data_IF_946742575067
#
_entry.id   IF_946742575067
#
_cell.length_a   1.000
_cell.length_b   1.000
_cell.length_c   1.000
_cell.angle_alpha   90.00
_cell.angle_beta   90.00
_cell.angle_gamma   90.00
#
_symmetry.space_group_name_H-M   'P 1'
#
loop_
_entity.id
_entity.type
_entity.pdbx_description
1 polymer ?
#
# COMPACT_ATOMS: atom_id res chain seq x y z
N UNK A 1 25.53 -3.74 10.11
CA UNK A 1 24.03 -3.44 10.31
C UNK A 1 23.19 -4.17 9.67
N UNK A 2 22.14 -5.32 9.69
CA UNK A 2 21.40 -5.84 9.38
C UNK A 2 20.33 -4.31 8.66
N UNK A 3 20.21 -4.01 7.61
CA UNK A 3 19.73 -2.93 6.57
C UNK A 3 18.53 -3.46 6.45
N UNK A 4 17.87 -2.85 7.92
CA UNK A 4 15.93 -3.32 7.90
C UNK A 4 15.54 -2.95 6.92
N UNK A 5 14.94 -3.98 5.75
CA UNK A 5 14.31 -3.80 4.74
C UNK A 5 12.69 -3.17 5.33
N UNK A 6 12.37 -2.25 4.88
CA UNK A 6 11.03 -2.31 5.26
C UNK A 6 9.85 -2.45 4.15
N UNK A 7 9.05 -3.41 4.54
CA UNK A 7 7.74 -4.27 3.58
C UNK A 7 6.26 -3.53 3.58
N UNK A 8 5.94 -2.16 2.61
CA UNK A 8 4.71 -2.01 2.44
C UNK A 8 4.17 -2.32 1.79
N UNK A 9 3.19 -2.65 2.49
CA UNK A 9 1.75 -3.85 2.06
C UNK A 9 1.00 -2.32 1.53
N UNK A 10 0.41 -2.81 0.83
CA UNK A 10 -0.09 -1.51 -0.09
C UNK A 10 -1.58 -1.53 -0.79
N UNK A 11 -2.53 -1.27 -0.36
CA UNK A 11 -3.62 -1.28 -1.20
C UNK A 11 -4.20 0.16 -1.93
N UNK A 12 -5.04 -0.14 -2.99
CA UNK A 12 -5.13 0.97 -4.10
C UNK A 12 -6.06 1.61 -3.70
N UNK A 13 -7.44 0.64 -3.87
CA UNK A 13 -8.76 1.45 -3.37
C UNK A 13 -8.46 1.77 -1.96
N UNK A 14 -9.51 2.97 -2.45
CA UNK A 14 -9.11 3.84 -0.72
C UNK A 14 -8.13 4.29 0.20
N UNK A 15 -7.06 4.29 -1.01
CA UNK A 15 -5.72 4.73 -0.21
C UNK A 15 -4.87 5.69 -1.36
N UNK A 16 -4.83 4.87 -2.76
CA UNK A 16 -4.21 5.90 -3.40
C UNK A 16 -5.17 6.25 -4.98
N UNK A 17 -6.61 5.46 -5.04
CA UNK A 17 -7.52 6.14 -5.04
C UNK A 17 -8.21 6.33 -3.88
N UNK A 18 -9.35 7.25 -4.39
CA UNK A 18 -10.25 7.72 -3.37
C UNK A 18 -11.55 7.88 -4.12
N UNK A 19 -12.52 8.09 -2.66
CA UNK A 19 -14.13 8.50 -3.28
C UNK A 19 -14.00 9.58 -4.48
N UNK A 20 -13.37 10.44 -4.34
CA UNK A 20 -13.30 11.97 -4.73
C UNK A 20 -12.93 11.79 -6.16
N UNK A 21 -11.58 11.37 -5.76
CA UNK A 21 -11.07 11.30 -7.55
C UNK A 21 -12.13 10.08 -8.20
N UNK A 22 -12.67 8.98 -7.88
CA UNK A 22 -13.78 8.30 -8.57
C UNK A 22 -14.63 9.08 -8.66
N UNK A 23 -15.30 10.25 -8.20
CA UNK A 23 -16.72 11.11 -8.25
C UNK A 23 -15.68 12.54 -9.59
N UNK A 24 -15.12 12.48 -9.33
CA UNK A 24 -14.69 13.59 -10.65
C UNK A 24 -14.74 12.84 -11.92
N UNK A 25 -14.60 11.47 -12.17
CA UNK A 25 -14.68 10.96 -13.48
C UNK A 25 -15.81 9.91 -13.84
N UNK A 26 -16.73 10.20 -13.02
CA UNK A 26 -18.27 9.92 -13.27
C UNK A 26 -17.97 8.40 -14.47
N UNK A 27 -18.11 7.29 -14.30
CA UNK A 27 -18.70 6.41 -15.32
C UNK A 27 -17.55 5.78 -16.45
N UNK A 28 -16.72 6.06 -16.27
CA UNK A 28 -15.40 6.13 -17.15
C UNK A 28 -14.13 4.83 -17.21
N UNK A 29 -13.38 5.03 -15.84
CA UNK A 29 -12.50 4.63 -15.02
C UNK A 29 -12.32 4.44 -13.63
N UNK A 30 -12.82 3.61 -13.36
CA UNK A 30 -12.45 3.64 -11.26
C UNK A 30 -11.17 2.93 -11.15
N UNK A 31 -10.11 3.07 -12.52
CA UNK A 31 -8.62 2.60 -12.31
C UNK A 31 -8.32 3.95 -12.06
N UNK A 32 -8.93 5.34 -12.01
CA UNK A 32 -7.72 6.34 -11.34
C UNK A 32 -7.24 6.61 -10.33
N UNK A 33 -5.94 6.45 -10.26
CA UNK A 33 -4.82 6.99 -8.95
C UNK A 33 -4.72 8.35 -8.98
N UNK A 34 -5.01 8.71 -7.62
CA UNK A 34 -5.22 10.50 -7.42
C UNK A 34 -3.73 10.64 -7.14
N UNK A 35 -3.18 11.75 -8.03
CA UNK A 35 -1.65 12.30 -7.87
C UNK A 35 -1.18 12.96 -6.51
N UNK A 36 -2.31 13.26 -5.90
CA UNK A 36 -1.89 13.85 -4.72
C UNK A 36 -1.65 12.89 -3.47
N UNK A 37 -1.99 11.69 -3.43
CA UNK A 37 -2.06 10.31 -2.60
C UNK A 37 -0.85 9.74 -3.36
N UNK A 38 -0.42 9.78 -3.86
CA UNK A 38 0.73 9.45 -4.88
C UNK A 38 2.36 9.81 -4.71
N UNK A 39 1.63 11.04 -4.36
CA UNK A 39 2.85 12.63 -3.92
C UNK A 39 3.04 11.98 -2.20
N UNK A 40 2.23 11.67 -1.37
CA UNK A 40 2.34 11.41 -0.11
C UNK A 40 2.94 9.91 0.04
N UNK A 41 2.43 8.54 -0.99
CA UNK A 41 3.36 8.21 -0.73
C UNK A 41 4.72 8.14 -1.50
N UNK A 42 5.17 8.77 -2.35
CA UNK A 42 6.70 9.05 -2.57
C UNK A 42 6.85 9.73 -0.88
N UNK A 43 6.26 10.62 -0.67
CA UNK A 43 6.95 11.69 0.47
C UNK A 43 7.21 10.78 2.05
N UNK A 44 6.21 9.44 1.96
CA UNK A 44 6.65 9.03 3.35
C UNK A 44 7.91 7.55 2.74
N UNK A 45 8.13 7.01 1.65
CA UNK A 45 9.26 6.47 1.06
C UNK A 45 10.50 7.16 1.11
N UNK A 46 10.76 8.76 0.77
CA UNK A 46 11.73 9.30 1.24
C UNK A 46 12.24 9.72 1.99
N UNK A 47 11.11 9.41 2.96
CA UNK A 47 11.60 9.82 4.73
C UNK A 47 11.66 8.12 5.50
N UNK A 48 11.92 7.08 5.05
CA UNK A 48 12.10 6.15 4.70
C UNK A 48 13.67 5.59 4.98
N UNK A 49 14.34 6.16 6.00
CA UNK A 49 15.75 6.06 5.84
C UNK A 49 16.55 4.80 5.82
N UNK A 50 15.47 3.71 5.41
CA UNK A 50 15.75 2.36 4.84
C UNK A 50 15.19 1.57 3.60
N UNK A 51 16.17 0.79 3.19
CA UNK A 51 15.62 0.01 2.29
C UNK A 51 14.18 -0.34 2.23
N UNK A 52 13.45 0.10 0.85
CA UNK A 52 11.93 -0.79 1.30
C UNK A 52 11.57 -1.69 -0.16
N UNK A 53 10.44 -2.36 0.18
CA UNK A 53 9.90 -2.89 -1.00
C UNK A 53 8.02 -2.97 -0.70
N UNK A 54 7.65 -2.48 -2.11
CA UNK A 54 5.92 -2.22 -2.35
C UNK A 54 5.70 -3.05 -2.96
N UNK A 55 4.72 -4.40 -1.76
CA UNK A 55 4.26 -5.28 -1.47
C UNK A 55 2.37 -5.12 -1.87
N UNK A 56 1.93 -5.41 -3.59
CA UNK A 56 0.39 -4.55 -3.70
C UNK A 56 -0.23 -6.15 -3.19
N UNK A 57 -1.06 -5.70 -2.06
CA UNK A 57 -1.74 -6.40 -1.49
C UNK A 57 -3.93 -5.95 -2.08
N UNK A 58 -3.99 -5.01 -2.39
CA UNK A 58 -5.13 -4.66 -3.61
C UNK A 58 -5.87 -6.00 -3.93
N UNK A 59 -7.10 -5.57 -4.59
CA UNK A 59 -7.95 -6.52 -5.28
C UNK A 59 -6.83 -6.04 -6.93
N UNK A 60 -6.71 -4.85 -7.09
CA UNK A 60 -5.83 -4.81 -8.31
C UNK A 60 -5.16 -5.65 -8.81
N UNK A 61 -4.35 -6.55 -8.19
CA UNK A 61 -3.08 -7.42 -8.22
C UNK A 61 -4.00 -8.70 -9.09
N UNK A 62 -5.32 -8.27 -9.12
CA UNK A 62 -6.06 -9.62 -9.82
C UNK A 62 -5.85 -9.74 -11.69
N UNK A 63 -5.81 -8.63 -11.97
CA UNK A 63 -5.55 -7.85 -13.37
C UNK A 63 -4.33 -7.25 -13.87
N UNK A 64 -4.17 -7.74 -15.05
CA UNK A 64 -2.59 -7.35 -14.99
C UNK A 64 -2.29 -6.04 -15.71
N UNK A 65 -3.50 -5.50 -16.15
CA UNK A 65 -3.48 -3.89 -16.90
C UNK A 65 -3.57 -3.28 -15.75
N UNK A 66 -4.57 -3.37 -14.40
CA UNK A 66 -4.50 -3.02 -13.04
C UNK A 66 -2.95 -2.26 -13.00
N UNK A 67 -2.43 -3.63 -12.67
CA UNK A 67 -0.93 -3.32 -12.08
C UNK A 67 -0.02 -2.94 -13.00
N UNK A 68 -0.34 -2.90 -14.43
CA UNK A 68 0.71 -1.87 -15.17
C UNK A 68 0.02 -0.64 -15.32
N UNK A 69 -1.15 0.12 -14.40
CA UNK A 69 -1.39 1.48 -14.45
C UNK A 69 -0.53 1.63 -12.82
N UNK A 70 -0.45 0.87 -12.18
CA UNK A 70 -0.01 1.16 -11.12
C UNK A 70 1.26 1.58 -11.19
N UNK A 71 2.25 0.58 -11.85
CA UNK A 71 3.22 0.09 -12.16
C UNK A 71 4.14 1.79 -12.69
N UNK A 72 3.01 2.32 -13.72
CA UNK A 72 3.95 3.73 -14.86
C UNK A 72 2.66 4.24 -13.48
N UNK A 73 2.39 4.72 -12.62
CA UNK A 73 1.91 5.51 -11.93
C UNK A 73 2.83 5.42 -10.94
N UNK A 74 3.36 4.48 -10.40
CA UNK A 74 4.31 4.87 -9.26
C UNK A 74 5.65 5.22 -9.84
N UNK A 75 6.32 5.02 -10.86
CA UNK A 75 7.42 5.17 -11.56
C UNK A 75 7.58 6.40 -12.09
N UNK A 76 6.24 7.37 -11.95
CA UNK A 76 6.39 8.63 -12.64
C UNK A 76 7.20 9.62 -10.60
N UNK A 77 7.27 8.73 -9.81
CA UNK A 77 7.70 9.18 -8.86
C UNK A 77 8.97 8.76 -7.96
N UNK A 78 9.66 7.80 -9.28
CA UNK A 78 10.67 7.36 -8.60
C UNK A 78 10.65 6.24 -8.34
N UNK A 79 9.21 5.42 -7.67
CA UNK A 79 8.96 4.09 -6.77
C UNK A 79 9.07 3.12 -7.68
N UNK A 80 8.70 1.90 -7.08
CA UNK A 80 8.18 0.80 -8.03
C UNK A 80 7.65 -0.19 -7.45
N UNK A 81 6.93 -1.50 -7.62
CA UNK A 81 6.11 -2.43 -7.18
C UNK A 81 7.34 -3.51 -7.23
N UNK A 82 7.14 -4.12 -5.93
CA UNK A 82 8.69 -5.02 -5.93
C UNK A 82 8.10 -6.41 -5.93
N UNK A 83 6.88 -6.66 -4.93
CA UNK A 83 5.69 -7.86 -5.44
C UNK A 83 4.51 -7.73 -5.73
N UNK A 84 3.41 -8.82 -5.57
CA UNK A 84 1.82 -8.87 -5.11
C UNK A 84 2.02 -10.21 -4.33
N UNK A 85 0.97 -9.84 -3.72
CA UNK A 85 0.75 -11.04 -2.68
C UNK A 85 -0.35 -11.65 -3.74
N UNK A 86 -0.26 -13.34 -2.49
CA UNK A 86 -0.95 -14.32 -4.09
C UNK A 86 -2.44 -13.83 -3.52
N UNK A 87 -2.81 -15.08 -4.64
CA UNK A 87 -4.23 -14.85 -4.46
C UNK A 87 -4.91 -16.35 -4.03
N UNK A 88 -5.26 -15.84 -3.22
CA UNK A 88 -6.38 -17.17 -2.18
C UNK A 88 -7.48 -16.39 -1.59
N UNK A 89 -8.59 -17.33 -2.38
CA UNK A 89 -10.02 -16.82 -1.92
C UNK A 89 -10.93 -17.21 -0.68
N UNK A 90 -9.84 -18.10 0.18
CA UNK A 90 -9.98 -18.92 1.40
C UNK A 90 -9.74 -18.13 2.74
N UNK A 91 -8.51 -17.07 2.60
CA UNK A 91 -8.10 -16.36 3.31
C UNK A 91 -8.25 -15.08 3.62
N UNK A 92 -7.99 -14.50 4.48
CA UNK A 92 -8.31 -12.77 4.48
C UNK A 92 -7.32 -12.55 3.97
N UNK A 93 -7.53 -11.10 3.91
CA UNK A 93 -6.07 -10.33 3.61
C UNK A 93 -4.61 -10.34 5.03
N UNK A 94 -5.31 -10.10 6.14
CA UNK A 94 -4.62 -10.49 7.30
C UNK A 94 -3.59 -11.73 7.47
N UNK A 95 -4.32 -12.78 7.02
CA UNK A 95 -3.55 -14.38 6.47
C UNK A 95 -2.68 -14.32 5.66
N UNK A 96 -2.89 -13.90 4.64
CA UNK A 96 -2.36 -13.47 3.57
C UNK A 96 -1.02 -13.02 3.81
N UNK A 97 -1.11 -11.57 4.44
CA UNK A 97 0.28 -11.01 4.77
C UNK A 97 1.07 -11.36 5.58
N UNK A 98 0.60 -12.19 6.73
CA UNK A 98 1.22 -13.23 7.40
C UNK A 98 2.11 -14.59 7.01
N UNK A 99 0.77 -15.02 5.97
CA UNK A 99 1.95 -15.92 5.04
C UNK A 99 2.83 -15.50 4.50
N UNK A 100 2.66 -14.43 3.84
CA UNK A 100 3.58 -13.71 2.91
C UNK A 100 5.18 -13.40 3.70
N UNK A 101 5.23 -12.89 4.83
CA UNK A 101 6.19 -12.83 6.42
C UNK A 101 6.66 -14.33 6.76
N UNK A 102 6.21 -14.75 7.04
CA UNK A 102 6.50 -16.45 7.36
C UNK A 102 7.21 -17.41 5.87
N UNK A 103 6.82 -17.23 4.88
CA UNK A 103 7.43 -17.69 4.07
C UNK A 103 8.99 -17.13 4.10
N UNK A 104 9.15 -15.76 4.22
CA UNK A 104 10.06 -15.20 4.05
C UNK A 104 10.92 -14.53 5.07
N UNK A 105 10.36 -15.34 6.31
CA UNK A 105 11.65 -15.09 7.60
C UNK A 105 11.37 -13.06 7.79
N UNK A 106 10.36 -12.42 7.78
CA UNK A 106 10.28 -11.24 7.96
C UNK A 106 9.14 -10.62 9.11
N UNK A 107 10.05 -10.11 10.02
CA UNK A 107 9.70 -9.23 11.20
C UNK A 107 8.64 -8.87 11.02
N UNK A 108 7.65 -8.57 12.15
CA UNK A 108 6.48 -8.07 12.23
C UNK A 108 7.13 -6.48 11.98
N UNK A 109 7.94 -6.36 13.10
CA UNK A 109 8.42 -4.83 12.89
C UNK A 109 9.02 -4.02 11.79
N UNK A 110 9.35 -4.82 10.83
CA UNK A 110 9.65 -4.55 9.39
C UNK A 110 8.58 -4.60 8.35
N UNK A 111 7.22 -4.40 8.92
CA UNK A 111 5.65 -4.34 7.87
C UNK A 111 5.33 -3.07 8.29
N UNK A 112 4.72 -2.47 6.76
CA UNK A 112 4.03 -1.20 7.35
C UNK A 112 2.81 -1.59 6.43
N UNK A 113 1.38 -1.36 6.73
CA UNK A 113 0.08 -2.03 5.82
C UNK A 113 -0.95 -0.13 5.60
N UNK A 114 -1.15 -0.04 4.55
CA UNK A 114 -1.36 1.09 4.26
C UNK A 114 -3.14 -0.03 3.72
N UNK A 115 -4.11 1.20 4.18
CA UNK A 115 -5.35 0.08 3.76
C UNK A 115 -6.70 0.60 4.25
N UNK A 116 -7.58 1.02 3.42
CA UNK A 116 -8.69 1.53 3.97
C UNK A 116 -9.80 1.22 4.60
N UNK A 117 -9.34 -0.44 4.55
CA UNK A 117 -10.32 -1.27 5.59
C UNK A 117 -9.19 -1.79 6.81
N UNK A 118 -10.30 -2.19 7.59
CA UNK A 118 -9.61 -2.52 9.16
C UNK A 118 -8.59 -3.71 9.18
N UNK A 119 -8.01 -4.37 9.44
CA UNK A 119 -7.49 -5.77 9.25
C UNK A 119 -6.26 -5.85 11.01
N UNK A 120 -7.18 -6.45 11.39
CA UNK A 120 -7.27 -7.21 13.24
C UNK A 120 -5.96 -7.23 14.00
N UNK A 121 -5.69 -8.58 13.11
CA UNK A 121 -4.47 -9.31 13.33
C UNK A 121 -3.20 -8.45 12.96
N UNK A 122 -3.24 -7.73 12.09
CA UNK A 122 -2.01 -6.67 12.07
C UNK A 122 -2.28 -5.19 12.40
N UNK A 123 -3.51 -4.83 13.66
CA UNK A 123 -3.60 -3.76 13.66
C UNK A 123 -2.77 -2.49 13.88
N UNK A 124 -1.60 -2.96 14.91
CA UNK A 124 0.02 -2.45 15.27
C UNK A 124 0.40 -2.23 14.15
N UNK A 125 0.46 -2.23 13.06
CA UNK A 125 1.28 -2.37 11.98
C UNK A 125 0.25 -1.40 10.76
N UNK A 126 -0.86 -1.32 10.78
CA UNK A 126 -1.73 -0.88 10.25
C UNK A 126 -2.00 0.77 10.18
N UNK A 127 -1.90 1.64 8.99
CA UNK A 127 -2.65 3.11 8.65
C UNK A 127 -3.64 2.82 7.85
N UNK A 128 -4.98 3.14 8.77
CA UNK A 128 -5.97 3.16 7.96
C UNK A 128 -6.44 4.31 7.43
N UNK A 129 -6.34 4.37 6.19
CA UNK A 129 -6.50 5.40 5.03
C UNK A 129 -8.34 5.63 5.32
N UNK A 130 -8.48 6.83 5.10
CA UNK A 130 -10.12 6.97 4.89
C UNK A 130 -10.01 7.39 3.68
N UNK A 131 -11.47 6.01 3.36
CA UNK A 131 -11.12 5.86 1.73
C UNK A 131 -12.31 7.23 1.17
N UNK A 132 -12.82 8.10 1.58
CA UNK A 132 -12.75 9.77 0.95
C UNK A 132 -11.64 10.37 0.43
N UNK A 133 -10.73 10.10 1.01
CA UNK A 133 -9.31 11.15 1.17
C UNK A 133 -8.39 10.45 0.46
N UNK A 134 -8.28 9.03 0.57
CA UNK A 134 -6.97 8.35 0.44
C UNK A 134 -6.04 8.37 1.29
N UNK A 135 -4.88 7.83 1.24
CA UNK A 135 -3.40 8.10 1.79
C UNK A 135 -3.29 9.91 1.96
N UNK A 136 -2.85 10.88 2.91
CA UNK A 136 -2.51 12.15 2.92
C UNK A 136 -2.02 12.31 4.13
N UNK A 137 -1.39 13.54 4.13
CA UNK A 137 0.24 13.27 5.03
C UNK A 137 -0.45 13.15 6.40
N UNK A 138 -1.00 13.30 7.07
CA UNK A 138 -1.79 12.88 8.01
C UNK A 138 -1.84 11.37 8.35
N UNK A 139 -1.79 10.45 7.35
CA UNK A 139 -1.24 8.79 7.47
C UNK A 139 -0.08 8.33 7.13
N UNK A 140 0.73 9.44 6.66
CA UNK A 140 2.00 9.77 6.43
C UNK A 140 2.83 9.96 7.48
N UNK A 141 2.55 10.87 8.35
CA UNK A 141 3.21 11.11 9.47
C UNK A 141 2.98 9.68 10.63
N UNK A 142 1.40 9.06 10.23
CA UNK A 142 1.48 7.94 11.44
C UNK A 142 2.18 7.07 11.19
N UNK A 143 2.09 6.21 9.75
CA UNK A 143 3.25 5.59 9.13
C UNK A 143 4.57 6.09 9.66
N UNK A 144 5.38 6.95 9.48
CA UNK A 144 6.71 7.45 10.38
C UNK A 144 6.82 6.84 11.37
N UNK A 145 5.80 6.75 12.30
CA UNK A 145 5.83 6.85 13.59
C UNK A 145 5.95 5.15 14.18
N UNK A 146 5.21 4.56 13.33
CA UNK A 146 5.33 2.55 13.19
C UNK A 146 6.43 2.51 12.84
N UNK A 147 7.43 2.93 12.06
CA UNK A 147 8.59 2.95 11.56
C UNK A 147 9.48 3.00 12.64
N UNK A 148 9.29 4.29 13.68
CA UNK A 148 10.80 4.33 14.59
C UNK A 148 10.82 3.26 15.17
#
# INVERSE_FOLDING_TARGET
>A
MNDETVYIFLDVDGVLNNDIARKKYRGTDMRMLNDNNLAELANLVNKINKHYLIVLISTWRYYIDNINILKKSLNKYGLSLSDCLDIDYTKSRGELIIEYCQKRNILFNNILILDDTYIGELSTRLVKCNFKFGLTKQETENALKLLR
#
